data_IF_603739869648
#
_entry.id   IF_603739869648
#
_cell.length_a   1.000
_cell.length_b   1.000
_cell.length_c   1.000
_cell.angle_alpha   90.00
_cell.angle_beta   90.00
_cell.angle_gamma   90.00
#
_symmetry.space_group_name_H-M   'P 1'
#
loop_
_entity.id
_entity.type
_entity.pdbx_description
1 polymer ?
#
# COMPACT_ATOMS: atom_id res chain seq x y z
N UNK A 1 -23.30 -5.80 61.44
CA UNK A 1 -23.25 -5.99 60.16
C UNK A 1 -24.07 -7.11 59.70
N UNK A 2 -25.06 -7.01 58.96
CA UNK A 2 -26.27 -8.09 58.98
C UNK A 2 -25.17 -9.67 58.15
N UNK A 3 -26.16 -10.49 57.89
CA UNK A 3 -25.92 -11.61 57.39
C UNK A 3 -26.04 -11.17 55.56
N UNK A 4 -27.01 -10.79 55.48
CA UNK A 4 -27.66 -9.87 54.30
C UNK A 4 -26.34 -9.16 53.60
N UNK A 5 -25.44 -8.56 54.36
CA UNK A 5 -24.45 -7.21 53.44
C UNK A 5 -23.36 -7.80 53.15
N UNK A 6 -22.88 -9.23 54.03
CA UNK A 6 -21.61 -10.41 53.61
C UNK A 6 -21.92 -10.71 52.70
N UNK A 7 -23.18 -11.38 52.16
CA UNK A 7 -23.97 -11.99 50.98
C UNK A 7 -23.50 -11.02 49.84
N UNK A 8 -23.95 -10.32 49.76
CA UNK A 8 -24.33 -9.08 48.84
C UNK A 8 -22.89 -8.43 48.49
N UNK A 9 -21.73 -8.54 49.43
CA UNK A 9 -20.56 -7.93 48.97
C UNK A 9 -19.77 -9.45 48.52
N UNK A 10 -20.00 -10.73 49.02
CA UNK A 10 -19.39 -11.57 48.48
C UNK A 10 -19.77 -11.94 46.71
N UNK A 11 -21.22 -11.55 46.11
CA UNK A 11 -21.78 -11.76 45.23
C UNK A 11 -21.11 -10.69 44.10
N UNK A 12 -20.66 -9.10 44.80
CA UNK A 12 -20.53 -8.39 43.81
C UNK A 12 -18.71 -9.39 43.82
N UNK A 13 -18.12 -9.60 44.52
CA UNK A 13 -16.49 -9.93 44.01
C UNK A 13 -16.59 -11.05 43.10
N UNK A 14 -17.14 -12.17 43.49
CA UNK A 14 -17.40 -12.97 42.17
C UNK A 14 -17.98 -12.34 41.08
N UNK A 15 -18.92 -11.85 40.97
CA UNK A 15 -19.20 -10.96 39.85
C UNK A 15 -17.93 -10.01 38.89
N UNK A 16 -17.46 -9.53 39.96
CA UNK A 16 -16.26 -8.89 39.33
C UNK A 16 -15.03 -9.61 38.76
N UNK A 17 -14.79 -10.85 39.73
CA UNK A 17 -13.74 -11.81 39.52
C UNK A 17 -14.06 -12.57 37.78
N UNK A 18 -15.22 -13.00 37.45
CA UNK A 18 -15.94 -13.63 36.50
C UNK A 18 -15.98 -12.71 35.22
N UNK A 19 -15.94 -10.91 35.58
CA UNK A 19 -15.68 -10.42 34.49
C UNK A 19 -14.55 -10.25 33.96
N UNK A 20 -13.28 -10.36 34.57
CA UNK A 20 -12.25 -10.27 34.82
C UNK A 20 -11.77 -11.69 33.98
N UNK A 21 -11.80 -12.76 34.21
CA UNK A 21 -11.29 -13.74 33.66
C UNK A 21 -12.36 -14.24 32.41
N UNK A 22 -13.36 -13.52 31.71
CA UNK A 22 -14.25 -13.75 30.33
C UNK A 22 -13.52 -12.36 29.33
N UNK A 23 -12.58 -11.74 29.87
CA UNK A 23 -11.87 -10.99 29.04
C UNK A 23 -10.40 -11.38 28.32
N UNK A 24 -10.37 -12.33 28.94
CA UNK A 24 -8.99 -13.51 28.05
C UNK A 24 -9.35 -14.02 27.22
N UNK A 25 -10.28 -13.27 26.27
CA UNK A 25 -10.56 -13.49 24.84
C UNK A 25 -8.85 -14.16 24.23
N UNK A 26 -8.41 -15.39 24.11
CA UNK A 26 -7.29 -15.49 23.35
C UNK A 26 -7.19 -14.98 21.63
N UNK A 27 -6.51 -14.27 21.72
CA UNK A 27 -6.56 -13.54 20.19
C UNK A 27 -6.05 -14.23 19.63
N UNK A 28 -6.96 -15.42 18.85
CA UNK A 28 -6.54 -16.62 17.67
C UNK A 28 -6.24 -15.46 16.21
N UNK A 29 -4.89 -15.60 16.49
CA UNK A 29 -4.11 -14.73 15.54
C UNK A 29 -4.38 -15.52 14.12
N UNK A 30 -5.60 -15.28 13.93
CA UNK A 30 -5.75 -16.10 12.35
C UNK A 30 -4.99 -15.57 10.96
N UNK A 31 -4.08 -16.16 10.88
CA UNK A 31 -3.95 -16.21 9.77
C UNK A 31 -4.11 -16.19 8.74
N UNK A 32 -3.64 -15.05 7.79
CA UNK A 32 -4.61 -14.33 6.47
C UNK A 32 -3.64 -15.51 5.40
N UNK A 33 -3.88 -16.68 4.73
CA UNK A 33 -3.23 -16.72 3.91
C UNK A 33 -3.04 -16.15 2.72
N UNK A 34 -2.29 -16.35 1.59
CA UNK A 34 -2.18 -16.06 0.34
C UNK A 34 -3.44 -16.87 -0.42
N UNK A 35 -4.07 -16.51 -1.03
CA UNK A 35 -5.45 -17.00 -1.86
C UNK A 35 -4.88 -18.01 -2.88
N UNK A 36 -3.38 -17.97 -3.23
CA UNK A 36 -3.04 -19.08 -4.48
C UNK A 36 -1.55 -19.19 -3.56
N UNK A 37 -0.54 -20.52 -4.29
CA UNK A 37 0.81 -20.57 -4.20
C UNK A 37 1.25 -19.70 -5.18
N UNK A 38 2.68 -19.05 -4.67
CA UNK A 38 3.77 -18.28 -5.69
C UNK A 38 2.76 -17.07 -6.56
N UNK A 39 2.11 -16.43 -6.04
CA UNK A 39 1.72 -15.05 -6.34
C UNK A 39 2.38 -13.98 -5.31
N UNK A 40 3.54 -14.31 -4.81
CA UNK A 40 4.64 -13.04 -4.07
C UNK A 40 3.23 -12.80 -3.25
N UNK A 41 2.51 -12.56 -2.75
CA UNK A 41 1.25 -12.13 -1.31
C UNK A 41 2.03 -11.69 -0.39
N UNK A 42 1.92 -10.29 0.16
CA UNK A 42 2.78 -10.03 0.96
C UNK A 42 3.77 -8.85 0.50
N UNK A 43 4.30 -9.10 -0.77
CA UNK A 43 5.58 -8.12 -1.30
C UNK A 43 5.46 -6.68 -1.16
N UNK A 44 4.13 -6.08 -0.76
CA UNK A 44 4.34 -4.88 -0.38
C UNK A 44 3.06 -4.73 0.26
N UNK A 45 2.83 -3.71 1.56
CA UNK A 45 1.61 -3.79 2.70
C UNK A 45 1.76 -2.26 2.79
N UNK A 46 -0.02 -2.07 3.25
CA UNK A 46 0.04 -0.56 3.40
C UNK A 46 -1.11 -0.92 3.83
N UNK A 47 -1.50 0.26 5.24
CA UNK A 47 -2.18 0.32 6.25
C UNK A 47 -2.85 1.92 6.57
N UNK A 48 -3.90 2.28 6.95
CA UNK A 48 -4.82 3.11 7.01
C UNK A 48 -5.72 3.34 7.84
N UNK A 49 -6.24 3.62 9.24
CA UNK A 49 -7.36 3.33 9.64
C UNK A 49 -7.85 2.21 9.72
N UNK A 50 -9.00 1.39 9.47
CA UNK A 50 -9.66 0.19 9.37
C UNK A 50 -9.36 -0.48 8.49
N UNK A 51 -8.11 -0.26 7.15
CA UNK A 51 -8.11 -0.49 6.23
C UNK A 51 -6.62 -1.01 5.60
N UNK A 52 -6.35 -2.37 5.41
CA UNK A 52 -5.17 -2.60 4.78
C UNK A 52 -4.81 -3.37 2.78
N UNK A 53 -3.92 -2.65 3.14
CA UNK A 53 -3.81 -3.77 1.05
C UNK A 53 -2.80 -4.11 1.30
N UNK A 54 -2.78 -5.29 0.54
CA UNK A 54 -1.66 -6.12 0.37
C UNK A 54 -1.66 -6.77 -1.22
N UNK A 55 -0.16 -6.44 -1.48
CA UNK A 55 0.27 -6.76 -3.14
C UNK A 55 0.59 -8.21 -2.95
N UNK A 56 0.33 -8.73 -4.49
CA UNK A 56 0.53 -10.05 -4.66
C UNK A 56 1.42 -9.84 -5.99
N UNK A 57 2.60 -9.29 -5.83
CA UNK A 57 3.49 -9.53 -7.16
C UNK A 57 2.95 -9.93 -8.84
N UNK A 58 3.13 -11.49 -7.96
CA UNK A 58 3.27 -12.49 -9.44
C UNK A 58 1.49 -12.63 -9.68
N UNK A 59 0.76 -12.06 -8.67
CA UNK A 59 -0.55 -12.48 -8.74
C UNK A 59 -1.43 -10.92 -10.35
N UNK A 60 -0.56 -10.36 -9.95
CA UNK A 60 -0.71 -9.16 -10.29
C UNK A 60 -1.81 -8.65 -9.61
N UNK A 61 -2.31 -8.71 -8.21
CA UNK A 61 -3.10 -8.35 -7.91
C UNK A 61 -2.40 -7.40 -6.59
N UNK A 62 -3.65 -6.72 -5.54
CA UNK A 62 -3.67 -6.16 -4.83
C UNK A 62 -5.24 -6.74 -3.56
N UNK A 63 -4.50 -6.99 -2.53
CA UNK A 63 -6.11 -7.52 -1.68
C UNK A 63 -6.20 -6.78 -0.67
N UNK A 64 -7.30 -6.29 -0.78
CA UNK A 64 -8.20 -5.22 0.09
C UNK A 64 -8.12 -5.98 1.59
N UNK A 65 -8.46 -5.41 2.83
CA UNK A 65 -8.75 -6.05 3.74
C UNK A 65 -9.35 -4.62 4.90
N UNK A 66 -10.46 -5.28 5.81
CA UNK A 66 -10.96 -4.31 6.48
C UNK A 66 -11.05 -5.30 7.80
N UNK A 67 -10.84 -4.32 8.92
CA UNK A 67 -10.50 -4.42 10.10
C UNK A 67 -12.09 -4.07 10.79
N UNK A 68 -13.05 -4.93 11.15
CA UNK A 68 -14.09 -5.47 11.95
C UNK A 68 -14.06 -6.20 13.57
N UNK A 69 -14.79 -6.65 14.06
CA UNK A 69 -14.70 -6.67 15.91
C UNK A 69 -14.14 -7.90 15.95
N UNK A 70 -14.26 -8.89 14.80
CA UNK A 70 -13.49 -10.26 14.87
C UNK A 70 -12.47 -10.78 14.54
N UNK A 71 -11.77 -9.82 13.51
CA UNK A 71 -9.99 -9.38 12.91
C UNK A 71 -10.17 -8.91 11.25
N UNK A 72 -9.57 -9.54 10.74
CA UNK A 72 -9.03 -8.76 9.27
C UNK A 72 -9.89 -9.74 8.31
N UNK A 73 -10.65 -9.15 7.31
CA UNK A 73 -11.44 -9.71 6.81
C UNK A 73 -11.60 -9.24 5.15
N UNK A 74 -10.92 -9.59 3.96
CA UNK A 74 -10.58 -9.67 2.99
C UNK A 74 -12.11 -8.80 2.28
N UNK A 75 -12.13 -7.59 1.46
CA UNK A 75 -13.26 -7.11 0.97
C UNK A 75 -13.44 -7.10 -0.40
N UNK A 76 -11.94 -6.88 -1.03
CA UNK A 76 -11.68 -6.96 -2.64
C UNK A 76 -10.38 -7.73 -2.99
N UNK A 77 -10.82 -8.50 -4.30
CA UNK A 77 -9.02 -8.00 -4.83
C UNK A 77 -9.22 -7.33 -6.30
N UNK A 78 -8.11 -6.16 -6.30
CA UNK A 78 -8.08 -5.89 -7.58
C UNK A 78 -6.84 -6.54 -8.36
N UNK A 79 -7.21 -6.42 -9.32
CA UNK A 79 -6.59 -6.87 -10.64
C UNK A 79 -5.87 -5.49 -11.41
N UNK A 80 -4.35 -6.20 -11.48
CA UNK A 80 -3.54 -4.53 -11.81
C UNK A 80 -3.00 -5.35 -12.96
N UNK A 81 -3.40 -4.15 -14.53
CA UNK A 81 -3.32 -4.79 -15.56
C UNK A 81 -1.96 -4.63 -15.86
N UNK A 82 -0.86 -5.46 -16.44
CA UNK A 82 0.23 -5.26 -16.77
C UNK A 82 0.62 -5.42 -18.27
N UNK A 83 1.63 -4.58 -18.66
CA UNK A 83 2.42 -4.13 -19.84
C UNK A 83 3.10 -5.17 -20.06
N UNK A 84 3.76 -6.34 -18.97
CA UNK A 84 4.52 -7.09 -19.44
C UNK A 84 4.57 -8.12 -18.18
N UNK A 85 5.18 -9.18 -17.93
CA UNK A 85 5.51 -10.56 -17.10
C UNK A 85 6.27 -9.55 -16.38
N UNK A 86 7.43 -9.07 -16.41
CA UNK A 86 7.31 -8.37 -15.01
C UNK A 86 7.16 -6.80 -14.26
N UNK A 87 6.03 -6.95 -15.23
CA UNK A 87 5.13 -5.16 -14.24
C UNK A 87 4.21 -5.49 -13.25
N UNK A 88 4.91 -5.91 -12.29
CA UNK A 88 4.48 -6.44 -10.97
C UNK A 88 3.81 -5.02 -10.08
N UNK A 89 2.62 -5.13 -9.14
CA UNK A 89 2.68 -4.31 -8.26
C UNK A 89 3.96 -4.70 -7.07
N UNK A 90 4.50 -3.56 -6.97
CA UNK A 90 5.65 -3.81 -6.12
C UNK A 90 6.24 -2.76 -4.94
N UNK A 91 5.06 -1.64 -5.01
CA UNK A 91 5.33 -0.52 -4.14
C UNK A 91 3.79 -0.39 -3.39
N UNK A 92 3.39 -0.39 -2.22
CA UNK A 92 2.24 0.64 -1.81
C UNK A 92 2.25 1.40 -0.80
N UNK A 93 1.23 2.59 -0.91
CA UNK A 93 1.55 3.71 0.12
C UNK A 93 -0.14 3.89 0.18
N UNK A 94 -0.96 4.05 1.79
CA UNK A 94 -1.74 4.81 1.79
C UNK A 94 -2.06 5.90 2.60
N UNK A 95 -3.21 6.75 2.91
CA UNK A 95 -3.92 7.39 3.66
C UNK A 95 -5.43 7.79 3.64
N UNK A 96 -5.36 7.27 4.71
CA UNK A 96 -7.26 7.29 4.63
C UNK A 96 -8.65 6.76 3.27
N UNK A 97 -8.79 7.26 2.42
CA UNK A 97 -9.18 6.56 1.24
C UNK A 97 -8.62 6.91 -0.29
N UNK A 98 -7.22 7.48 0.26
CA UNK A 98 -6.28 7.34 -0.87
C UNK A 98 -5.33 6.09 -0.96
N UNK A 99 -5.13 5.31 -2.36
CA UNK A 99 -3.46 4.41 -2.41
C UNK A 99 -2.93 4.47 -3.31
N UNK A 100 -1.57 4.38 -3.26
CA UNK A 100 -0.56 4.24 -4.48
C UNK A 100 0.21 3.35 -4.48
N UNK A 101 -0.24 2.39 -5.75
CA UNK A 101 0.80 1.29 -6.15
C UNK A 101 1.65 1.42 -7.28
N UNK A 102 2.80 1.37 -6.77
CA UNK A 102 4.05 1.37 -7.44
C UNK A 102 4.70 0.10 -8.51
N UNK A 103 4.70 0.65 -9.64
CA UNK A 103 5.00 -0.48 -10.97
C UNK A 103 6.21 -0.08 -11.08
N UNK A 104 7.58 -0.29 -11.09
CA UNK A 104 8.34 0.27 -11.88
C UNK A 104 8.87 -0.52 -13.11
N UNK A 105 8.76 -1.23 -13.48
CA UNK A 105 8.44 -2.28 -14.31
C UNK A 105 7.69 -2.03 -15.72
N UNK A 106 6.90 -1.23 -15.29
CA UNK A 106 5.82 -0.76 -16.41
C UNK A 106 6.36 0.12 -17.67
N UNK A 107 5.95 -0.81 -18.74
CA UNK A 107 6.47 -0.37 -20.21
C UNK A 107 5.38 0.40 -21.00
N UNK A 108 5.57 1.29 -21.39
CA UNK A 108 5.26 2.68 -22.22
C UNK A 108 5.76 2.15 -23.86
N UNK A 109 4.29 1.76 -24.55
CA UNK A 109 4.56 1.65 -25.82
C UNK A 109 3.88 3.01 -26.14
N UNK A 110 5.09 3.42 -27.41
CA UNK A 110 5.49 4.23 -27.74
C UNK A 110 5.41 4.36 -29.45
N UNK A 111 4.43 4.03 -30.16
CA UNK A 111 3.77 3.65 -31.61
C UNK A 111 4.35 2.91 -32.15
N UNK A 112 4.61 1.40 -31.15
CA UNK A 112 5.28 -0.01 -32.01
C UNK A 112 6.52 0.58 -31.21
N UNK A 113 7.50 1.13 -30.53
CA UNK A 113 8.60 1.03 -30.06
C UNK A 113 8.20 1.13 -28.20
N UNK A 114 8.58 -0.18 -27.42
CA UNK A 114 8.40 0.33 -26.41
C UNK A 114 9.70 1.06 -25.58
N UNK A 115 9.70 1.40 -24.65
CA UNK A 115 10.11 2.32 -23.70
C UNK A 115 10.64 1.00 -22.29
N UNK A 116 11.34 0.65 -22.54
CA UNK A 116 11.70 -0.34 -20.87
C UNK A 116 11.53 -0.14 -19.92
N UNK A 117 10.96 -0.66 -18.98
CA UNK A 117 11.32 0.05 -17.57
C UNK A 117 10.81 1.55 -16.93
N UNK A 118 9.82 2.27 -17.94
CA UNK A 118 9.09 3.84 -17.93
C UNK A 118 9.04 3.86 -16.42
N UNK A 119 8.19 2.75 -15.73
CA UNK A 119 7.82 3.02 -14.67
C UNK A 119 6.26 3.44 -14.73
N UNK A 120 5.60 3.23 -13.60
CA UNK A 120 4.19 4.23 -13.38
C UNK A 120 3.88 4.00 -11.46
N UNK A 121 2.53 4.83 -11.43
CA UNK A 121 2.47 4.60 -10.14
C UNK A 121 0.52 4.37 -10.80
N UNK A 122 -0.23 4.11 -9.90
CA UNK A 122 -1.67 3.66 -9.69
C UNK A 122 -2.11 4.20 -8.88
N UNK A 123 -3.22 5.18 -8.75
CA UNK A 123 -3.77 6.40 -7.82
C UNK A 123 -5.18 5.39 -7.91
N UNK A 124 -5.56 4.88 -6.18
CA UNK A 124 -6.44 4.24 -5.95
C UNK A 124 -7.28 5.38 -5.17
N UNK A 125 -8.61 5.24 -5.20
CA UNK A 125 -9.48 6.14 -4.62
C UNK A 125 -10.98 4.96 -3.77
N UNK A 126 -10.79 4.96 -2.22
CA UNK A 126 -11.80 4.42 -2.04
C UNK A 126 -13.27 5.19 -1.83
N UNK A 127 -14.39 4.28 -1.97
CA UNK A 127 -15.51 4.47 -1.68
C UNK A 127 -16.42 3.40 -0.99
N UNK A 128 -16.98 3.58 0.32
CA UNK A 128 -17.09 2.62 1.22
C UNK A 128 -16.21 1.79 1.32
N UNK A 129 -16.66 0.33 0.77
CA UNK A 129 -15.91 -0.41 1.45
C UNK A 129 -15.16 -1.00 -0.42
N UNK A 130 -14.97 -0.21 -1.13
CA UNK A 130 -14.80 -0.50 -2.81
C UNK A 130 -13.58 0.54 -3.27
N UNK A 131 -12.29 -0.27 -3.70
CA UNK A 131 -11.36 0.68 -4.15
C UNK A 131 -11.38 0.63 -5.56
N UNK A 132 -10.93 1.77 -6.30
CA UNK A 132 -11.21 1.82 -7.79
C UNK A 132 -9.76 2.89 -8.37
N UNK A 133 -10.05 2.52 -9.54
CA UNK A 133 -8.37 2.86 -10.01
C UNK A 133 -8.97 4.28 -10.39
N UNK A 134 -8.79 5.38 -10.39
CA UNK A 134 -8.78 6.89 -10.30
C UNK A 134 -7.85 7.37 -11.53
N UNK A 135 -6.27 7.06 -11.50
CA UNK A 135 -5.46 7.32 -12.75
C UNK A 135 -4.01 6.46 -12.51
N UNK A 136 -3.49 6.85 -13.77
CA UNK A 136 -2.07 6.16 -13.56
C UNK A 136 -1.28 7.57 -14.02
N UNK A 137 -0.43 7.26 -13.29
CA UNK A 137 0.75 8.42 -13.20
C UNK A 137 2.20 8.19 -14.00
N UNK A 138 2.77 8.95 -14.54
CA UNK A 138 4.04 8.83 -15.39
C UNK A 138 4.94 9.56 -15.05
N UNK A 139 6.36 9.13 -14.93
CA UNK A 139 7.46 10.37 -14.75
C UNK A 139 6.93 11.57 -15.79
N UNK A 140 7.21 13.01 -15.23
CA UNK A 140 6.99 14.11 -15.78
C UNK A 140 8.35 14.23 -16.73
N UNK A 141 9.12 13.54 -16.51
CA UNK A 141 10.85 13.86 -17.19
C UNK A 141 11.40 12.23 -17.52
N UNK A 142 10.49 11.09 -18.40
CA UNK A 142 11.31 10.21 -18.43
C UNK A 142 13.00 10.07 -18.82
N UNK A 143 13.79 9.29 -18.54
CA UNK A 143 14.44 8.66 -18.95
C UNK A 143 14.96 7.71 -19.74
N UNK A 144 15.55 7.73 -21.28
CA UNK A 144 15.90 6.63 -22.17
C UNK A 144 17.05 6.17 -21.68
N UNK A 145 17.27 4.71 -21.86
CA UNK A 145 18.20 3.88 -21.36
C UNK A 145 17.74 2.61 -21.35
N UNK A 146 18.54 1.77 -20.87
CA UNK A 146 18.38 0.32 -21.42
C UNK A 146 17.47 -0.27 -19.71
N UNK A 147 17.52 0.45 -18.46
CA UNK A 147 17.04 0.71 -17.45
C UNK A 147 15.72 1.44 -17.26
N UNK A 148 15.59 2.48 -17.84
CA UNK A 148 14.45 3.20 -18.04
C UNK A 148 14.78 4.16 -16.67
N UNK A 149 13.57 5.45 -16.16
CA UNK A 149 13.29 5.52 -15.01
C UNK A 149 12.99 4.73 -13.85
N UNK A 150 12.21 3.54 -13.99
CA UNK A 150 11.92 2.77 -13.08
C UNK A 150 11.13 3.38 -11.47
N UNK A 151 10.37 4.73 -12.31
CA UNK A 151 9.43 5.39 -11.44
C UNK A 151 8.29 4.57 -10.66
N UNK A 152 7.80 5.04 -9.41
CA UNK A 152 6.70 4.20 -8.38
C UNK A 152 8.38 2.67 -8.06
N UNK A 153 9.26 2.82 -8.08
CA UNK A 153 10.01 2.00 -7.74
C UNK A 153 10.06 1.70 -5.86
N UNK A 154 9.62 2.74 -5.22
CA UNK A 154 8.97 3.26 -3.78
C UNK A 154 7.96 4.06 -4.43
N UNK A 155 7.08 4.32 -2.64
CA UNK A 155 6.57 5.32 -2.56
C UNK A 155 5.72 5.67 -1.08
N UNK A 156 5.87 6.67 -0.66
CA UNK A 156 5.28 6.75 0.57
C UNK A 156 4.39 8.10 0.68
N UNK A 157 3.14 7.82 1.56
CA UNK A 157 2.15 9.16 1.27
C UNK A 157 2.13 9.25 2.90
N UNK A 158 1.77 10.90 2.36
CA UNK A 158 1.47 11.46 4.44
C UNK A 158 0.58 12.75 4.03
N UNK A 159 -0.97 12.72 4.72
CA UNK A 159 -1.61 13.65 4.54
C UNK A 159 -1.71 14.24 2.72
N UNK A 160 -1.33 15.06 2.55
CA UNK A 160 -1.40 15.58 1.13
C UNK A 160 -0.38 15.31 0.46
N UNK A 161 0.47 14.96 0.50
CA UNK A 161 1.57 14.60 -0.08
C UNK A 161 2.25 13.23 -0.34
N UNK A 162 3.04 12.93 -1.09
CA UNK A 162 3.22 11.67 -1.90
C UNK A 162 4.83 11.78 -2.55
N UNK A 163 5.42 11.10 -2.30
CA UNK A 163 6.48 11.14 -3.03
C UNK A 163 6.83 9.76 -3.47
N UNK A 164 7.41 9.74 -4.94
CA UNK A 164 7.43 8.60 -5.88
C UNK A 164 8.85 8.29 -5.88
N UNK A 165 9.50 7.18 -5.41
CA UNK A 165 11.08 7.00 -5.87
C UNK A 165 11.04 6.65 -7.60
N UNK A 166 12.13 7.21 -8.41
CA UNK A 166 12.78 6.52 -9.52
C UNK A 166 14.15 6.42 -9.69
N UNK A 167 14.35 5.09 -8.98
CA UNK A 167 16.18 4.32 -8.60
C UNK A 167 16.78 4.22 -9.91
N UNK A 168 16.13 4.34 -11.20
CA UNK A 168 17.21 4.25 -12.26
C UNK A 168 17.63 5.34 -12.89
N UNK A 169 16.95 6.90 -12.61
CA UNK A 169 16.81 8.11 -13.08
C UNK A 169 18.78 8.38 -13.25
N UNK A 170 19.21 9.24 -14.59
CA UNK A 170 20.33 9.84 -14.25
C UNK A 170 21.36 8.87 -14.38
N UNK A 171 21.72 7.58 -15.25
CA UNK A 171 22.71 7.00 -14.71
C UNK A 171 23.20 6.30 -14.15
N UNK A 172 21.68 5.90 -13.00
CA UNK A 172 21.29 5.13 -11.58
C UNK A 172 21.85 5.77 -10.69
N UNK A 173 21.89 7.63 -10.57
CA UNK A 173 21.91 8.07 -9.69
C UNK A 173 20.45 8.60 -8.78
N UNK A 174 20.09 8.04 -9.23
CA UNK A 174 18.34 7.96 -8.90
C UNK A 174 17.63 9.21 -8.55
N UNK A 175 15.98 9.44 -8.34
CA UNK A 175 15.60 10.90 -7.85
C UNK A 175 14.47 10.31 -7.19
N UNK A 176 13.85 11.57 -6.40
CA UNK A 176 12.43 11.25 -6.10
C UNK A 176 11.42 12.08 -6.27
N UNK A 177 10.31 12.14 -6.71
CA UNK A 177 9.23 13.10 -7.21
C UNK A 177 8.78 13.31 -6.03
N UNK A 178 8.25 14.39 -5.30
CA UNK A 178 7.33 15.10 -4.53
C UNK A 178 5.95 15.19 -5.43
N UNK A 179 5.14 14.91 -5.23
CA UNK A 179 3.63 15.09 -5.39
C UNK A 179 2.60 15.44 -4.56
N UNK A 180 1.75 16.80 -4.67
CA UNK A 180 0.88 17.32 -3.66
C UNK A 180 -0.65 16.61 -4.10
N UNK A 181 -1.66 16.44 -3.41
CA UNK A 181 -3.14 16.17 -3.74
C UNK A 181 -3.36 17.32 -4.36
N UNK A 182 -4.64 17.52 -5.37
CA UNK A 182 -5.73 18.62 -5.30
C UNK A 182 -6.57 17.54 -6.03
N UNK A 183 -8.06 17.46 -4.93
CA UNK A 183 -8.90 16.68 -4.78
C UNK A 183 -8.10 14.96 -4.77
N UNK A 184 -8.84 14.59 -6.28
CA UNK A 184 -8.46 13.26 -6.38
C UNK A 184 -7.10 13.06 -7.23
N UNK A 185 -6.77 14.05 -7.88
CA UNK A 185 -5.18 14.24 -8.14
C UNK A 185 -4.00 14.24 -8.08
N UNK A 186 -3.10 14.02 -8.34
CA UNK A 186 -1.57 14.11 -7.74
C UNK A 186 -0.48 14.97 -8.45
N UNK A 187 -0.27 16.22 -8.24
CA UNK A 187 0.67 17.14 -9.24
C UNK A 187 1.77 17.06 -8.68
N UNK A 188 2.67 16.96 -9.56
CA UNK A 188 4.28 17.07 -9.33
C UNK A 188 4.24 18.77 -8.24
N UNK A 189 5.24 18.53 -7.35
CA UNK A 189 5.71 19.78 -6.88
C UNK A 189 7.15 20.12 -7.25
N UNK A 190 7.94 19.01 -7.02
CA UNK A 190 9.20 18.85 -6.88
C UNK A 190 9.96 17.76 -7.20
N UNK A 191 11.32 17.74 -8.12
CA UNK A 191 11.86 16.93 -7.98
C UNK A 191 13.07 16.96 -7.04
N UNK A 192 13.72 15.85 -5.82
CA UNK A 192 14.48 15.81 -5.45
C UNK A 192 15.78 14.53 -6.02
N UNK A 193 16.82 15.50 -5.96
CA UNK A 193 18.20 14.71 -6.35
C UNK A 193 19.33 14.68 -5.17
N UNK A 194 19.78 13.90 -5.17
CA UNK A 194 21.48 13.79 -4.28
C UNK A 194 22.03 14.75 -4.86
N UNK A 195 22.48 15.48 -3.47
CA UNK A 195 23.42 16.64 -3.54
C UNK A 195 24.89 16.27 -4.11
N UNK A 196 25.32 15.15 -3.52
CA UNK A 196 26.58 14.49 -4.01
C UNK A 196 26.42 13.50 -5.51
N UNK A 197 25.14 13.64 -5.82
CA UNK A 197 25.47 12.69 -7.26
C UNK A 197 26.20 13.08 -8.45
N UNK A 198 27.98 12.93 -8.41
CA UNK A 198 28.89 13.13 -8.83
C UNK A 198 28.71 12.56 -10.32
N UNK A 199 29.15 12.86 -11.28
CA UNK A 199 29.88 12.54 -12.71
C UNK A 199 30.96 11.71 -12.16
N UNK A 200 30.44 10.91 -12.31
CA UNK A 200 31.28 9.80 -12.91
C UNK A 200 31.62 10.29 -14.91
N UNK A 201 32.77 10.90 -14.18
CA UNK A 201 33.95 11.28 -15.84
C UNK A 201 34.22 10.22 -16.22
#
# INVERSE_FOLDING_TARGET
>A
MNFFNKIIIQLLIVIFTVSAIANAQTYKMNRLEAPAINENYGNAVAISGDYALVCAGEGFKVYAYKRNAEGWEQTQVISIPSSNSNDKPLSIAMENEYAVVGRPYYMKNNNGSYIYYYGAIMNFQRSGDTWSLVSTIYPTEPTSGSYGSSFGGDVAMKGDYLIVGGRAYSDYRGCAFVYKRNGSSWNQIKKLTPSDGSTYH
#
